data_IF_245672448719
#
_entry.id   IF_245672448719
#
_cell.length_a   1.000
_cell.length_b   1.000
_cell.length_c   1.000
_cell.angle_alpha   90.00
_cell.angle_beta   90.00
_cell.angle_gamma   90.00
#
_symmetry.space_group_name_H-M   'P 1'
#
loop_
_entity.id
_entity.type
_entity.pdbx_description
1 polymer ?
#
# COMPACT_ATOMS: atom_id res chain seq x y z
N UNK A 1 2.74 -39.18 13.15
CA UNK A 1 2.30 -38.42 13.33
C UNK A 1 2.66 -36.61 12.42
N UNK A 2 3.55 -37.28 11.24
CA UNK A 2 4.60 -36.34 10.80
C UNK A 2 3.70 -35.19 10.58
N UNK A 3 3.93 -34.28 10.83
CA UNK A 3 3.26 -32.64 10.49
C UNK A 3 3.74 -32.66 9.31
N UNK A 4 3.55 -32.66 8.34
CA UNK A 4 4.06 -32.16 6.82
C UNK A 4 4.18 -30.26 7.06
N UNK A 5 4.68 -29.42 7.58
CA UNK A 5 5.42 -28.00 7.33
C UNK A 5 5.14 -28.02 6.07
N UNK A 6 4.21 -27.08 5.14
CA UNK A 6 3.76 -27.03 4.12
C UNK A 6 5.24 -25.65 3.94
N UNK A 7 6.09 -26.39 2.83
CA UNK A 7 6.95 -25.85 2.20
C UNK A 7 6.01 -24.65 1.33
N UNK A 8 6.63 -23.24 2.26
CA UNK A 8 5.86 -22.40 0.95
C UNK A 8 6.95 -22.25 -0.13
N UNK A 9 5.73 -22.35 -0.96
CA UNK A 9 6.29 -22.30 -2.38
C UNK A 9 6.47 -20.81 -3.14
N UNK A 10 7.95 -20.68 -3.69
CA UNK A 10 8.38 -19.46 -4.06
C UNK A 10 7.36 -18.79 -5.02
N UNK A 11 6.68 -17.49 -4.09
CA UNK A 11 6.34 -16.59 -4.98
C UNK A 11 6.73 -16.00 -6.40
N UNK A 12 6.34 -16.55 -7.05
CA UNK A 12 7.40 -16.15 -8.97
C UNK A 12 7.35 -14.47 -9.01
N UNK A 13 8.40 -13.91 -8.32
CA UNK A 13 8.52 -12.44 -8.17
C UNK A 13 8.66 -12.33 -9.56
N UNK A 14 7.95 -11.44 -10.19
CA UNK A 14 8.02 -11.07 -11.58
C UNK A 14 9.09 -9.55 -10.93
N UNK A 15 9.87 -9.15 -11.67
CA UNK A 15 11.16 -8.06 -11.55
C UNK A 15 11.19 -7.28 -9.83
N UNK A 16 11.32 -7.62 -9.10
CA UNK A 16 11.19 -6.94 -7.96
C UNK A 16 11.63 -5.58 -7.30
N UNK A 17 10.88 -4.71 -7.47
CA UNK A 17 10.99 -3.19 -7.48
C UNK A 17 11.36 -2.47 -6.03
N UNK A 18 12.41 -2.21 -6.08
CA UNK A 18 12.54 -1.26 -4.93
C UNK A 18 11.88 0.00 -4.77
N UNK A 19 11.20 0.30 -3.31
CA UNK A 19 10.57 1.28 -2.89
C UNK A 19 10.81 1.87 -1.85
N UNK A 20 10.63 3.31 -1.56
CA UNK A 20 10.85 3.09 0.09
C UNK A 20 9.54 3.29 0.55
N UNK A 21 9.85 2.78 2.12
CA UNK A 21 8.53 2.69 2.71
C UNK A 21 7.50 3.86 2.14
N UNK A 22 7.51 4.67 2.08
CA UNK A 22 6.72 5.86 1.77
C UNK A 22 5.93 5.92 0.22
N UNK A 23 7.01 5.27 -0.26
CA UNK A 23 6.17 4.89 -1.95
C UNK A 23 5.05 4.28 -1.84
N UNK A 24 5.54 2.62 -1.35
CA UNK A 24 4.91 1.57 -1.10
C UNK A 24 3.26 1.84 -0.17
N UNK A 25 3.89 2.47 0.53
CA UNK A 25 2.25 3.07 1.35
C UNK A 25 1.24 3.51 0.37
N UNK A 26 1.96 4.66 -0.32
CA UNK A 26 1.32 5.33 -1.20
C UNK A 26 0.68 4.61 -2.27
N UNK A 27 1.27 4.01 -2.95
CA UNK A 27 0.64 2.62 -3.73
C UNK A 27 -0.37 1.75 -3.25
N UNK A 28 -0.39 1.15 -2.31
CA UNK A 28 -0.99 0.20 -1.99
C UNK A 28 -2.79 1.36 -1.24
N UNK A 29 -2.23 2.18 -0.85
CA UNK A 29 -3.76 3.31 -0.30
C UNK A 29 -4.36 3.70 -1.73
N UNK A 30 -3.45 4.29 -2.57
CA UNK A 30 -4.02 4.40 -4.08
C UNK A 30 -4.86 3.29 -4.52
N UNK A 31 -4.01 1.92 -4.68
CA UNK A 31 -5.20 0.67 -5.17
C UNK A 31 -6.05 0.63 -4.50
N UNK A 32 -6.18 0.55 -3.16
CA UNK A 32 -7.45 0.68 -2.89
C UNK A 32 -8.46 1.61 -2.70
N UNK A 33 -8.53 2.52 -2.43
CA UNK A 33 -9.09 3.28 -3.18
C UNK A 33 -9.52 3.52 -4.55
N UNK A 34 -8.76 3.43 -5.70
CA UNK A 34 -9.16 2.78 -7.32
C UNK A 34 -10.18 1.81 -7.71
N UNK A 35 -9.67 0.66 -6.57
CA UNK A 35 -10.38 -0.26 -6.60
C UNK A 35 -11.97 -0.81 -6.40
N UNK A 36 -12.12 0.32 -5.31
CA UNK A 36 -13.44 -0.10 -4.14
C UNK A 36 -13.41 1.80 -3.89
N UNK A 37 -14.83 2.30 -4.49
CA UNK A 37 -15.21 3.74 -4.24
C UNK A 37 -15.95 3.75 -2.65
N UNK A 38 -16.39 2.98 -1.68
CA UNK A 38 -16.11 2.94 -0.59
C UNK A 38 -14.94 3.22 0.85
N UNK A 39 -13.69 2.90 -0.26
CA UNK A 39 -12.86 2.87 0.75
C UNK A 39 -12.15 4.86 0.50
N UNK A 40 -12.26 5.49 1.58
CA UNK A 40 -11.58 6.68 1.87
C UNK A 40 -10.71 7.14 2.86
N UNK A 41 -10.13 7.99 2.73
CA UNK A 41 -8.83 8.44 3.50
C UNK A 41 -9.19 9.40 4.68
N UNK A 42 -9.08 9.01 5.88
CA UNK A 42 -9.53 10.26 6.98
C UNK A 42 -8.69 10.09 8.17
N UNK A 43 -8.19 11.64 8.38
CA UNK A 43 -7.28 11.48 9.65
C UNK A 43 -6.41 13.19 9.66
N UNK A 44 -5.74 13.16 10.63
CA UNK A 44 -5.10 14.79 10.64
C UNK A 44 -4.39 14.80 9.86
N UNK A 45 -4.19 16.06 8.76
CA UNK A 45 -3.46 16.82 7.78
C UNK A 45 -3.23 15.38 6.49
N UNK A 46 -4.13 14.60 6.61
CA UNK A 46 -3.91 13.16 5.36
C UNK A 46 -4.60 14.06 4.15
N UNK A 47 -5.62 15.05 4.09
CA UNK A 47 -6.12 15.75 3.14
C UNK A 47 -4.83 16.62 2.36
N UNK A 48 -4.71 17.83 2.05
CA UNK A 48 -3.98 18.68 1.81
C UNK A 48 -2.27 18.67 2.18
N UNK A 49 -2.20 18.44 2.92
CA UNK A 49 -0.84 18.34 3.22
C UNK A 49 -0.12 17.34 3.14
N UNK A 50 -0.77 16.08 2.81
CA UNK A 50 -0.42 14.89 2.65
C UNK A 50 0.34 14.20 3.51
N UNK A 51 -0.15 14.16 4.92
CA UNK A 51 0.09 13.85 6.02
C UNK A 51 1.75 13.63 6.89
N UNK A 52 1.96 13.35 7.95
CA UNK A 52 3.17 13.92 8.61
C UNK A 52 4.29 13.46 8.00
N UNK A 53 4.47 12.17 7.23
CA UNK A 53 5.07 11.35 6.18
C UNK A 53 4.95 11.59 4.75
N UNK A 54 3.99 12.86 4.11
CA UNK A 54 3.83 12.90 3.12
C UNK A 54 3.29 11.55 2.46
N UNK A 55 3.04 10.79 2.68
CA UNK A 55 2.25 9.41 2.14
C UNK A 55 1.23 9.68 1.14
N UNK A 56 0.43 10.27 1.71
CA UNK A 56 -1.31 11.02 1.03
C UNK A 56 -0.59 12.07 0.50
N UNK A 57 0.33 12.54 0.45
CA UNK A 57 0.31 13.51 -0.83
C UNK A 57 0.09 13.72 -2.33
N UNK A 58 -0.54 14.40 -2.46
CA UNK A 58 -1.32 14.31 -4.23
C UNK A 58 -2.63 12.97 -4.30
N UNK A 59 -2.87 12.70 -3.08
CA UNK A 59 -4.22 11.72 -3.20
C UNK A 59 -5.15 12.13 -3.01
N UNK A 60 -5.34 13.66 -2.97
CA UNK A 60 -6.94 14.33 -2.36
C UNK A 60 -7.08 14.96 -3.64
N UNK A 61 -6.19 15.26 -4.43
CA UNK A 61 -6.54 15.73 -5.99
C UNK A 61 -6.42 14.89 -6.83
N UNK A 62 -6.25 13.76 -6.99
CA UNK A 62 -6.13 12.37 -7.69
C UNK A 62 -7.89 12.04 -8.01
#
# INVERSE_FOLDING_TARGET
>A
MTLLTPVLEPVRVAELRTLTYREAMREAMRDAMQRDDRVFLMGEDVGRYGGCFAVSMGLLEE
#
